data_IF_595394294587
#
_entry.id   IF_595394294587
#
_cell.length_a   1.000
_cell.length_b   1.000
_cell.length_c   1.000
_cell.angle_alpha   90.00
_cell.angle_beta   90.00
_cell.angle_gamma   90.00
#
_symmetry.space_group_name_H-M   'P 1'
#
loop_
_entity.id
_entity.type
_entity.pdbx_description
1 polymer ?
#
# COMPACT_ATOMS: atom_id res chain seq x y z
N UNK A 1 41.27 10.84 33.34
CA UNK A 1 41.68 11.32 32.72
C UNK A 1 41.60 12.76 32.63
N UNK A 2 42.24 13.56 32.14
CA UNK A 2 41.62 15.23 31.53
C UNK A 2 41.04 15.15 30.84
N UNK A 3 40.18 15.55 30.42
CA UNK A 3 39.41 16.00 29.21
C UNK A 3 39.80 16.80 28.02
N UNK A 4 40.88 17.10 27.91
CA UNK A 4 41.99 17.98 26.93
C UNK A 4 42.06 16.49 26.48
N UNK A 5 43.04 15.38 27.35
CA UNK A 5 44.08 14.16 26.54
C UNK A 5 43.23 13.45 26.26
N UNK A 6 41.77 13.32 27.21
CA UNK A 6 40.91 12.00 26.21
C UNK A 6 40.17 12.56 25.01
N UNK A 7 39.90 13.80 24.62
CA UNK A 7 39.61 14.72 23.48
C UNK A 7 40.70 14.14 22.62
N UNK A 8 41.99 14.67 22.80
CA UNK A 8 43.03 14.49 21.94
C UNK A 8 43.02 13.29 21.53
N UNK A 9 43.28 11.83 22.15
CA UNK A 9 43.05 10.44 22.19
C UNK A 9 41.92 9.92 21.27
N UNK A 10 41.08 10.47 21.85
CA UNK A 10 39.72 10.38 21.02
C UNK A 10 40.05 10.67 19.49
N UNK A 11 40.12 11.67 19.14
CA UNK A 11 40.16 12.17 17.80
C UNK A 11 41.38 11.73 17.28
N UNK A 12 42.65 11.43 17.72
CA UNK A 12 43.51 10.44 16.85
C UNK A 12 42.76 8.97 16.71
N UNK A 13 42.21 8.72 17.61
CA UNK A 13 41.54 7.08 17.02
C UNK A 13 40.55 6.96 16.38
N UNK A 14 39.53 8.38 16.36
CA UNK A 14 38.34 8.56 15.27
C UNK A 14 39.02 8.42 13.63
N UNK A 15 40.15 9.30 13.57
CA UNK A 15 40.87 9.52 12.96
C UNK A 15 41.20 8.21 11.86
N UNK A 16 42.03 7.50 12.36
CA UNK A 16 42.41 6.29 12.39
C UNK A 16 42.07 5.23 11.85
N UNK A 17 40.20 4.54 12.82
CA UNK A 17 39.35 3.94 12.78
C UNK A 17 38.94 4.57 10.87
N UNK A 18 38.43 5.68 10.73
CA UNK A 18 37.92 6.22 9.87
C UNK A 18 39.17 5.89 8.54
N UNK A 19 40.29 5.72 8.73
CA UNK A 19 41.32 6.48 7.98
C UNK A 19 41.80 4.52 7.10
N UNK A 20 41.96 3.53 8.20
CA UNK A 20 41.73 2.04 7.99
C UNK A 20 40.63 1.26 7.65
N UNK A 21 39.42 1.56 8.00
CA UNK A 21 38.14 1.48 7.36
C UNK A 21 38.15 1.20 5.87
N UNK A 22 38.86 2.19 5.11
CA UNK A 22 38.83 2.39 3.94
C UNK A 22 39.09 1.08 2.73
N UNK A 23 40.39 0.46 3.47
CA UNK A 23 40.83 -0.78 3.44
C UNK A 23 40.78 -1.75 4.51
N UNK A 24 40.14 -1.81 4.81
CA UNK A 24 40.02 -3.18 6.21
C UNK A 24 38.43 -3.45 5.52
N UNK A 25 38.33 -5.00 6.11
CA UNK A 25 37.12 -5.45 5.68
C UNK A 25 35.77 -5.05 6.96
N UNK A 26 34.65 -5.13 5.83
CA UNK A 26 33.57 -4.54 7.38
C UNK A 26 33.12 -5.58 8.13
N UNK A 27 33.06 -5.77 9.35
CA UNK A 27 33.01 -6.66 10.23
C UNK A 27 31.57 -6.74 10.45
N UNK A 28 30.41 -6.47 9.75
CA UNK A 28 29.02 -5.88 9.89
C UNK A 28 28.14 -7.49 10.94
N UNK A 29 28.89 -8.41 10.86
CA UNK A 29 28.12 -9.44 11.57
C UNK A 29 28.31 -9.34 13.46
N UNK A 30 29.55 -8.93 13.08
CA UNK A 30 29.90 -8.80 14.90
C UNK A 30 29.17 -7.82 15.48
N UNK A 31 29.28 -6.76 14.39
CA UNK A 31 28.95 -5.19 14.85
C UNK A 31 26.84 -5.02 15.19
N UNK A 32 26.20 -6.24 14.24
CA UNK A 32 25.10 -6.73 14.61
C UNK A 32 25.15 -7.41 15.89
N UNK A 33 26.02 -8.54 16.23
CA UNK A 33 25.82 -9.19 17.51
C UNK A 33 25.86 -7.87 18.78
N UNK A 34 26.81 -7.03 18.33
CA UNK A 34 26.78 -6.16 19.58
C UNK A 34 25.46 -5.43 19.76
N UNK A 35 25.17 -4.67 19.00
CA UNK A 35 23.49 -4.06 18.60
C UNK A 35 22.06 -4.77 19.18
N UNK A 36 22.22 -5.99 18.71
CA UNK A 36 21.04 -7.00 18.83
C UNK A 36 21.27 -7.70 20.34
N UNK A 37 22.17 -8.28 20.79
CA UNK A 37 22.85 -8.80 22.08
C UNK A 37 23.26 -8.27 23.41
N UNK A 38 24.14 -7.56 22.80
CA UNK A 38 25.12 -6.76 24.08
C UNK A 38 24.30 -5.67 24.44
N UNK A 39 23.84 -4.53 23.63
CA UNK A 39 23.19 -3.66 23.68
C UNK A 39 21.55 -3.95 23.83
N UNK A 40 20.70 -5.21 23.59
CA UNK A 40 19.14 -5.28 23.41
C UNK A 40 18.98 -4.62 23.24
N UNK A 41 19.05 -3.72 21.76
CA UNK A 41 18.43 -2.77 20.82
C UNK A 41 17.04 -3.24 20.70
N UNK A 42 15.93 -2.36 21.65
CA UNK A 42 14.82 -2.92 20.63
C UNK A 42 13.97 -1.82 19.20
N UNK A 43 14.58 -0.85 19.14
CA UNK A 43 14.45 -0.16 17.70
C UNK A 43 15.63 0.14 16.94
N UNK A 44 15.39 0.06 16.01
CA UNK A 44 16.59 -0.38 14.81
C UNK A 44 15.99 1.13 13.61
N UNK A 45 16.55 2.14 13.73
CA UNK A 45 16.64 3.12 12.28
C UNK A 45 17.49 2.60 11.16
N UNK A 46 17.10 2.64 10.16
CA UNK A 46 17.89 2.46 9.16
C UNK A 46 17.67 3.85 8.29
N UNK A 47 18.97 4.59 8.20
CA UNK A 47 18.99 6.16 7.37
C UNK A 47 19.69 5.87 6.07
N UNK A 48 18.49 5.64 5.26
CA UNK A 48 19.36 4.89 3.78
C UNK A 48 18.28 5.42 3.02
N UNK A 49 18.16 5.70 1.62
CA UNK A 49 17.46 5.54 0.45
C UNK A 49 16.55 3.82 0.45
N UNK A 50 16.79 2.91 0.44
CA UNK A 50 16.36 1.64 0.90
C UNK A 50 16.57 0.75 2.30
N UNK A 51 15.51 0.09 2.02
CA UNK A 51 15.54 -0.95 3.20
C UNK A 51 16.58 -2.34 3.39
N UNK A 52 18.26 -2.18 2.96
CA UNK A 52 18.82 -2.42 3.03
C UNK A 52 19.78 -3.37 4.30
N UNK A 53 20.01 -2.88 5.14
CA UNK A 53 20.51 -2.69 6.33
C UNK A 53 19.42 -3.29 7.26
N UNK A 54 18.11 -2.78 7.41
CA UNK A 54 17.07 -3.64 8.19
C UNK A 54 16.70 -5.08 7.34
N UNK A 55 17.07 -4.96 6.34
CA UNK A 55 16.83 -6.75 5.54
C UNK A 55 17.90 -7.85 6.36
N UNK A 56 18.88 -7.06 6.18
CA UNK A 56 20.21 -7.69 7.31
C UNK A 56 19.76 -8.11 8.45
N UNK A 57 19.47 -7.23 9.26
CA UNK A 57 19.14 -7.15 10.27
C UNK A 57 18.10 -8.07 10.98
N UNK A 58 16.84 -8.12 9.91
CA UNK A 58 15.69 -8.91 9.87
C UNK A 58 15.88 -10.56 9.76
N UNK A 59 17.13 -10.88 9.03
CA UNK A 59 17.54 -11.80 8.79
C UNK A 59 18.41 -12.60 9.45
N UNK A 60 19.26 -11.71 10.63
CA UNK A 60 19.84 -11.90 11.59
C UNK A 60 19.40 -12.57 13.33
N UNK A 61 18.52 -11.48 13.30
CA UNK A 61 17.13 -12.01 14.10
C UNK A 61 16.85 -13.32 13.97
N UNK A 62 16.10 -13.80 13.02
CA UNK A 62 15.72 -14.65 12.63
C UNK A 62 16.69 -15.95 12.86
N UNK A 63 17.95 -15.38 12.18
CA UNK A 63 19.17 -16.87 12.23
C UNK A 63 19.44 -16.94 13.92
N UNK A 64 19.32 -16.05 15.01
CA UNK A 64 20.58 -16.33 16.39
C UNK A 64 19.28 -15.37 17.63
N UNK A 65 18.90 -14.83 17.44
CA UNK A 65 17.89 -13.78 18.45
C UNK A 65 16.66 -14.40 18.36
N UNK A 66 15.79 -15.46 17.91
CA UNK A 66 14.31 -15.28 17.99
C UNK A 66 13.91 -15.99 19.07
N UNK A 67 15.00 -16.96 19.76
CA UNK A 67 14.54 -17.94 20.77
C UNK A 67 15.15 -16.80 22.17
N UNK A 68 16.41 -15.92 22.02
CA UNK A 68 16.40 -15.29 23.00
C UNK A 68 15.86 -13.90 23.13
N UNK A 69 15.17 -13.18 22.44
CA UNK A 69 13.77 -12.30 22.23
C UNK A 69 12.49 -12.89 22.98
N UNK A 70 12.28 -14.12 22.48
CA UNK A 70 11.04 -14.73 22.96
C UNK A 70 11.52 -15.24 24.30
N UNK A 71 12.74 -15.51 25.20
CA UNK A 71 12.85 -16.03 26.70
C UNK A 71 12.99 -14.76 27.12
N UNK A 72 13.37 -13.03 26.65
CA UNK A 72 13.71 -11.82 27.29
C UNK A 72 12.39 -11.20 27.70
N UNK A 73 11.25 -11.46 26.34
CA UNK A 73 10.23 -10.86 25.90
C UNK A 73 10.15 -9.50 25.66
N UNK A 74 11.70 -9.72 24.58
CA UNK A 74 12.16 -8.37 23.82
C UNK A 74 11.34 -8.20 22.30
N UNK A 75 10.43 -7.05 22.68
CA UNK A 75 10.32 -6.67 21.47
C UNK A 75 11.15 -5.89 20.29
N UNK A 76 11.44 -6.41 18.94
CA UNK A 76 12.31 -5.49 18.30
C UNK A 76 11.32 -4.69 17.10
N UNK A 77 11.79 -3.69 16.55
CA UNK A 77 11.31 -3.24 15.52
C UNK A 77 12.15 -2.78 15.01
N UNK A 78 12.63 -2.62 13.24
CA UNK A 78 13.23 -2.47 12.50
C UNK A 78 12.51 -1.57 11.57
N UNK A 79 12.64 -0.15 11.42
CA UNK A 79 12.44 0.32 10.64
C UNK A 79 13.39 1.29 9.45
N UNK A 80 12.75 1.59 8.08
CA UNK A 80 13.34 2.72 7.58
C UNK A 80 13.36 3.40 6.92
N UNK A 81 14.19 4.29 7.02
CA UNK A 81 13.61 6.19 6.80
C UNK A 81 12.84 6.13 5.66
N UNK A 82 13.07 5.84 4.48
CA UNK A 82 12.40 5.74 3.31
C UNK A 82 11.01 5.03 3.18
N UNK A 83 10.68 3.78 4.06
CA UNK A 83 9.39 3.24 4.49
C UNK A 83 8.56 3.53 5.60
N UNK A 84 8.81 3.83 6.56
CA UNK A 84 8.20 3.91 7.79
C UNK A 84 8.22 5.35 8.42
N UNK A 85 8.02 5.94 7.75
CA UNK A 85 8.46 7.40 8.17
C UNK A 85 7.55 8.06 9.12
N UNK A 86 6.01 7.14 9.42
CA UNK A 86 4.98 7.61 9.80
C UNK A 86 5.49 7.09 11.22
N UNK A 87 5.84 5.91 11.26
CA UNK A 87 6.06 5.46 12.60
C UNK A 87 7.40 6.06 12.93
N UNK A 88 8.54 6.16 12.26
CA UNK A 88 10.10 7.40 13.08
C UNK A 88 9.28 8.73 13.88
N UNK A 89 8.42 9.75 13.09
CA UNK A 89 8.18 10.52 13.36
C UNK A 89 6.99 10.80 14.40
N UNK A 90 6.40 9.23 14.11
CA UNK A 90 5.43 9.19 15.68
C UNK A 90 3.84 10.25 15.06
N UNK A 91 3.97 10.15 13.50
CA UNK A 91 2.95 10.49 13.21
C UNK A 91 1.94 9.75 12.71
N UNK A 92 1.27 8.81 13.64
CA UNK A 92 0.03 8.05 13.87
C UNK A 92 -1.14 8.75 14.09
N UNK A 93 -1.79 8.33 12.91
CA UNK A 93 -3.57 8.81 12.97
C UNK A 93 -4.16 8.91 14.69
N UNK A 94 -4.90 9.75 15.27
CA UNK A 94 -5.52 9.28 16.63
C UNK A 94 -6.50 7.94 16.61
N UNK A 95 -6.13 6.70 17.12
CA UNK A 95 -6.77 5.47 16.93
C UNK A 95 -8.07 5.73 17.83
N UNK A 96 -9.10 5.86 17.16
CA UNK A 96 -10.44 6.34 17.81
C UNK A 96 -10.06 5.16 18.95
N UNK A 97 -10.37 4.97 20.21
CA UNK A 97 -10.27 3.97 21.36
C UNK A 97 -11.88 4.00 21.36
N UNK A 98 -11.98 2.22 20.84
CA UNK A 98 -13.40 2.00 21.09
C UNK A 98 -13.67 1.91 22.02
N UNK A 99 -15.14 2.48 23.18
CA UNK A 99 -15.30 2.47 24.14
C UNK A 99 -15.49 1.29 25.08
N UNK A 100 -13.87 1.00 25.44
CA UNK A 100 -14.43 -0.21 26.88
C UNK A 100 -15.91 -0.65 27.05
N UNK A 101 -16.22 -1.89 26.50
CA UNK A 101 -17.66 -2.33 27.06
C UNK A 101 -17.58 -2.35 27.93
N UNK A 102 -18.73 -1.73 29.49
CA UNK A 102 -18.45 -1.83 30.74
C UNK A 102 -19.92 -3.07 30.98
N UNK A 103 -19.68 -4.17 31.50
CA UNK A 103 -20.42 -5.45 31.34
C UNK A 103 -21.80 -5.85 31.79
N UNK A 104 -22.40 -6.44 30.72
CA UNK A 104 -23.45 -7.11 31.02
C UNK A 104 -23.83 -7.84 32.05
N UNK A 105 -25.21 -6.91 33.20
CA UNK A 105 -25.56 -7.54 34.12
C UNK A 105 -26.65 -9.23 33.50
N UNK A 106 -26.27 -9.61 34.27
CA UNK A 106 -27.24 -11.05 34.89
C UNK A 106 -28.23 -11.00 34.85
N UNK A 107 -29.33 -11.29 33.95
CA UNK A 107 -30.75 -11.24 33.82
C UNK A 107 -31.38 -12.63 34.28
N UNK A 108 -32.05 -13.01 34.85
CA UNK A 108 -32.77 -14.41 35.45
C UNK A 108 -33.58 -14.87 34.21
N UNK A 109 -33.70 -15.94 34.41
CA UNK A 109 -34.75 -16.96 33.98
C UNK A 109 -36.08 -16.78 34.10
N UNK A 110 -37.23 -17.07 33.04
CA UNK A 110 -38.32 -17.76 33.45
C UNK A 110 -39.11 -18.03 31.94
N UNK A 111 -39.73 -19.39 32.18
CA UNK A 111 -40.33 -20.38 30.98
C UNK A 111 -42.20 -19.93 30.88
N UNK A 112 -42.54 -20.87 29.76
CA UNK A 112 -43.00 -20.61 28.37
C UNK A 112 -44.56 -20.39 28.62
N UNK A 113 -45.47 -20.22 27.20
CA UNK A 113 -46.15 -20.61 26.14
C UNK A 113 -47.67 -19.89 26.85
N UNK A 114 -48.47 -20.34 26.48
CA UNK A 114 -48.97 -20.39 24.90
C UNK A 114 -49.28 -19.73 23.50
N UNK A 115 -49.54 -20.75 22.58
CA UNK A 115 -49.89 -20.46 21.13
C UNK A 115 -50.96 -19.96 20.21
N UNK A 116 -51.40 -19.19 19.59
CA UNK A 116 -52.41 -18.91 18.50
C UNK A 116 -52.00 -18.67 17.10
N UNK A 117 -52.41 -19.55 16.37
CA UNK A 117 -52.06 -19.39 14.79
C UNK A 117 -53.18 -19.15 13.73
N UNK A 118 -53.00 -18.87 12.74
CA UNK A 118 -52.42 -17.37 12.10
C UNK A 118 -53.47 -16.79 11.19
N UNK A 119 -53.37 -15.27 11.13
CA UNK A 119 -54.08 -14.28 10.53
C UNK A 119 -53.37 -14.04 8.99
N UNK A 120 -53.97 -14.27 7.61
CA UNK A 120 -53.63 -14.30 6.61
C UNK A 120 -52.81 -12.87 6.40
N UNK A 121 -51.94 -12.08 5.73
CA UNK A 121 -51.76 -11.03 5.28
C UNK A 121 -52.14 -10.47 4.11
N UNK A 122 -52.27 -9.63 4.41
CA UNK A 122 -52.81 -8.56 2.72
C UNK A 122 -51.62 -8.60 2.03
N UNK A 123 -52.00 -8.74 -0.03
CA UNK A 123 -51.19 -8.03 -0.40
C UNK A 123 -50.38 -6.60 -0.01
N UNK A 124 -49.00 -6.20 -0.48
CA UNK A 124 -48.55 -5.04 -0.17
C UNK A 124 -48.88 -4.09 -1.30
N UNK A 125 -49.20 -2.75 -0.92
CA UNK A 125 -49.65 -2.21 -1.55
C UNK A 125 -48.98 -2.05 -2.74
N UNK A 126 -49.14 -1.52 -4.46
CA UNK A 126 -47.96 -1.12 -5.21
C UNK A 126 -46.86 -0.18 -4.79
N UNK A 127 -46.02 0.01 -5.13
CA UNK A 127 -45.04 0.89 -4.76
C UNK A 127 -45.48 2.57 -5.41
N UNK A 128 -45.59 3.57 -4.00
CA UNK A 128 -46.07 4.79 -4.97
C UNK A 128 -44.94 5.29 -6.00
N UNK A 129 -45.97 5.62 -6.74
CA UNK A 129 -45.01 6.00 -8.24
C UNK A 129 -44.46 7.42 -7.58
N UNK A 130 -42.86 6.82 -8.02
CA UNK A 130 -41.56 7.64 -7.67
C UNK A 130 -41.92 9.60 -8.14
N UNK A 131 -41.84 10.31 -7.25
CA UNK A 131 -42.57 11.54 -7.55
C UNK A 131 -41.18 12.00 -8.26
N UNK A 132 -41.60 13.49 -8.72
CA UNK A 132 -40.81 14.03 -9.75
C UNK A 132 -39.03 13.60 -9.67
N UNK A 133 -38.88 13.23 -10.58
CA UNK A 133 -37.11 12.72 -10.46
C UNK A 133 -36.01 13.86 -10.02
N UNK A 134 -35.19 13.29 -8.91
CA UNK A 134 -34.14 14.50 -8.83
C UNK A 134 -33.52 14.91 -9.72
N UNK A 135 -33.46 16.13 -9.69
CA UNK A 135 -32.50 16.59 -10.98
C UNK A 135 -31.00 16.24 -10.59
N UNK A 136 -30.86 14.96 -11.66
CA UNK A 136 -29.14 14.45 -11.92
C UNK A 136 -28.33 15.42 -12.38
N UNK A 137 -27.30 15.33 -11.48
CA UNK A 137 -26.21 16.83 -11.99
C UNK A 137 -25.71 16.05 -13.33
N UNK A 138 -25.06 17.29 -14.31
CA UNK A 138 -24.32 16.84 -15.08
C UNK A 138 -23.25 16.79 -15.35
N UNK A 139 -22.86 15.56 -16.25
CA UNK A 139 -21.49 14.99 -16.08
C UNK A 139 -20.44 15.15 -16.92
N UNK A 140 -19.31 15.31 -17.77
CA UNK A 140 -18.27 15.39 -18.65
C UNK A 140 -17.81 14.01 -18.54
N UNK A 141 -18.44 13.19 -19.87
CA UNK A 141 -17.84 12.10 -20.23
C UNK A 141 -15.76 12.39 -20.00
N UNK A 142 -15.37 10.95 -18.97
CA UNK A 142 -14.32 10.68 -19.40
C UNK A 142 -13.76 10.50 -20.03
N UNK A 143 -12.44 10.90 -20.65
CA UNK A 143 -11.08 10.22 -21.37
C UNK A 143 -11.02 8.67 -21.25
N UNK A 144 -10.99 8.53 -19.97
CA UNK A 144 -10.65 6.95 -19.70
C UNK A 144 -12.23 6.39 -20.12
N UNK A 145 -13.31 6.74 -20.30
CA UNK A 145 -14.49 5.94 -20.86
C UNK A 145 -15.13 6.24 -21.82
N UNK A 146 -14.36 7.13 -22.88
CA UNK A 146 -13.87 7.66 -24.45
C UNK A 146 -13.05 6.68 -24.82
N UNK A 147 -12.11 6.54 -24.36
CA UNK A 147 -10.56 5.24 -24.50
C UNK A 147 -11.43 3.97 -24.79
N UNK A 148 -12.05 3.33 -23.76
CA UNK A 148 -12.67 2.07 -23.13
C UNK A 148 -13.47 2.08 -24.53
N UNK A 149 -14.72 2.96 -24.92
CA UNK A 149 -15.70 2.64 -25.43
C UNK A 149 -14.94 2.01 -27.15
N UNK A 150 -14.32 3.25 -27.45
CA UNK A 150 -13.30 2.78 -29.04
C UNK A 150 -12.85 2.05 -29.03
N UNK A 151 -11.76 1.34 -27.87
CA UNK A 151 -11.65 -0.09 -28.29
C UNK A 151 -11.97 -1.01 -28.25
N UNK A 152 -13.71 -1.15 -27.55
CA UNK A 152 -14.66 -2.25 -27.02
C UNK A 152 -14.77 -2.36 -28.54
N UNK A 153 -16.00 -0.76 -29.32
CA UNK A 153 -16.36 -0.64 -30.53
C UNK A 153 -15.19 -1.59 -31.56
N UNK A 154 -13.98 -1.12 -31.50
CA UNK A 154 -12.77 -1.46 -32.60
C UNK A 154 -12.67 -3.60 -32.64
N UNK A 155 -12.84 -3.57 -31.13
CA UNK A 155 -12.20 -5.30 -30.65
C UNK A 155 -13.75 -6.39 -31.08
N UNK A 156 -14.83 -5.28 -30.85
CA UNK A 156 -16.37 -6.14 -31.16
C UNK A 156 -16.79 -6.71 -29.39
N UNK A 157 -15.70 -6.36 -28.44
CA UNK A 157 -16.25 -6.75 -27.45
C UNK A 157 -17.07 -5.79 -26.25
N UNK A 158 -17.75 -6.65 -25.24
CA UNK A 158 -18.61 -5.71 -24.57
C UNK A 158 -17.44 -4.94 -23.32
N UNK A 159 -17.74 -3.70 -23.26
CA UNK A 159 -17.31 -2.98 -22.45
C UNK A 159 -16.58 -3.40 -21.21
N UNK A 160 -17.51 -4.37 -20.53
CA UNK A 160 -16.69 -5.42 -19.56
C UNK A 160 -15.81 -5.84 -19.87
N UNK A 161 -15.25 -6.40 -20.93
CA UNK A 161 -14.09 -7.37 -21.05
C UNK A 161 -13.05 -6.14 -22.03
N UNK A 162 -12.98 -5.73 -21.77
CA UNK A 162 -11.54 -4.31 -21.88
C UNK A 162 -11.21 -4.07 -20.47
N UNK A 163 -10.08 -4.70 -19.93
CA UNK A 163 -9.40 -4.15 -18.71
C UNK A 163 -9.05 -3.35 -19.05
N UNK A 164 -9.02 -1.98 -18.12
CA UNK A 164 -8.25 -1.11 -18.17
C UNK A 164 -6.61 -1.11 -18.26
N UNK A 165 -6.09 -2.32 -16.94
CA UNK A 165 -4.78 -2.56 -17.03
C UNK A 165 -3.98 -2.74 -17.81
N UNK A 166 -4.56 -3.31 -18.85
CA UNK A 166 -3.91 -3.92 -20.17
C UNK A 166 -3.52 -3.03 -21.30
N UNK A 167 -2.69 -3.02 -22.20
CA UNK A 167 -1.85 -2.34 -23.08
C UNK A 167 -2.99 -2.25 -24.44
N UNK A 168 -3.24 -1.56 -25.45
CA UNK A 168 -4.04 -1.34 -26.86
C UNK A 168 -3.04 -2.87 -27.17
N UNK A 169 -1.88 -2.84 -27.21
CA UNK A 169 -1.17 -4.19 -27.85
C UNK A 169 -1.16 -5.49 -27.30
N UNK A 170 -1.47 -5.54 -26.12
CA UNK A 170 -2.12 -6.97 -25.92
C UNK A 170 -3.63 -6.88 -25.62
N UNK A 171 -4.10 -5.89 -26.30
CA UNK A 171 -5.78 -6.51 -26.57
C UNK A 171 -6.13 -7.25 -27.74
N UNK A 172 -5.07 -6.04 -29.07
CA UNK A 172 -5.20 -6.61 -30.24
C UNK A 172 -4.38 -7.44 -30.34
N UNK A 173 -3.79 -8.45 -29.63
CA UNK A 173 -3.11 -10.18 -29.62
C UNK A 173 -2.02 -10.19 -30.80
N UNK A 174 -1.46 -9.26 -31.27
CA UNK A 174 -0.56 -8.77 -32.52
C UNK A 174 -1.13 -9.03 -33.43
N UNK A 175 -2.26 -8.22 -33.77
CA UNK A 175 -3.02 -7.55 -35.24
C UNK A 175 -2.67 -6.50 -35.49
N UNK A 176 -1.29 -6.16 -35.77
CA UNK A 176 -1.13 -4.62 -36.27
C UNK A 176 -2.07 -3.83 -37.08
N UNK A 177 -2.66 -4.08 -37.60
CA UNK A 177 -3.38 -3.40 -38.70
C UNK A 177 -4.51 -2.73 -38.11
N UNK A 178 -5.31 -3.76 -37.10
CA UNK A 178 -6.22 -3.15 -36.32
C UNK A 178 -5.72 -2.19 -34.38
N UNK A 179 -4.51 -2.68 -34.74
CA UNK A 179 -3.38 -1.49 -33.46
C UNK A 179 -3.21 -0.16 -34.01
N UNK A 180 -2.53 -0.11 -35.30
CA UNK A 180 -2.79 1.49 -36.01
C UNK A 180 -3.96 1.79 -36.68
N UNK A 181 -5.24 0.90 -36.89
CA UNK A 181 -6.58 1.51 -36.78
C UNK A 181 -6.56 2.36 -35.21
N UNK A 182 -6.57 1.60 -34.67
CA UNK A 182 -7.21 1.99 -32.92
C UNK A 182 -6.16 3.37 -32.70
N UNK A 183 -5.06 3.43 -32.78
CA UNK A 183 -4.40 4.47 -32.61
C UNK A 183 -4.21 5.78 -33.61
N UNK A 184 -4.81 5.49 -35.03
CA UNK A 184 -5.47 6.70 -35.64
C UNK A 184 -6.91 7.15 -35.27
N UNK A 185 -7.56 6.84 -34.69
CA UNK A 185 -8.88 6.85 -34.58
C UNK A 185 -8.58 7.63 -33.37
N UNK A 186 -7.77 7.16 -32.14
CA UNK A 186 -7.45 7.96 -30.93
C UNK A 186 -6.70 9.40 -31.04
N UNK A 187 -5.56 8.80 -32.34
CA UNK A 187 -5.18 10.59 -32.84
C UNK A 187 -6.16 11.49 -33.12
N UNK A 188 -7.41 10.76 -34.18
CA UNK A 188 -8.82 11.94 -34.67
C UNK A 188 -9.45 12.64 -33.00
N UNK A 189 -9.73 11.31 -32.49
CA UNK A 189 -10.46 12.16 -31.08
C UNK A 189 -10.05 12.78 -30.39
N UNK A 190 -8.75 12.72 -29.69
CA UNK A 190 -7.68 13.70 -29.03
C UNK A 190 -6.55 14.62 -29.16
N UNK A 191 -6.36 14.04 -30.65
CA UNK A 191 -5.78 15.15 -31.45
C UNK A 191 -4.09 15.04 -31.52
N UNK A 192 -3.34 14.94 -29.86
CA UNK A 192 -2.78 14.74 -29.64
C UNK A 192 -2.51 13.21 -28.96
N UNK A 193 -1.51 12.01 -29.06
CA UNK A 193 -0.97 10.83 -27.94
C UNK A 193 -0.28 11.16 -27.32
N UNK A 194 0.70 10.50 -26.50
CA UNK A 194 1.52 10.13 -25.35
C UNK A 194 2.57 9.50 -26.41
N UNK A 195 3.82 9.54 -25.88
CA UNK A 195 4.77 8.29 -27.04
C UNK A 195 4.71 7.12 -26.36
N UNK A 196 4.25 6.34 -27.52
CA UNK A 196 4.00 4.89 -27.25
C UNK A 196 2.67 4.39 -26.47
N UNK A 197 1.67 4.94 -27.37
CA UNK A 197 -0.04 4.61 -26.39
C UNK A 197 -0.22 3.24 -26.74
N UNK A 198 0.10 2.49 -27.41
CA UNK A 198 -0.05 1.33 -27.97
C UNK A 198 0.93 0.21 -26.40
N UNK A 199 1.76 0.75 -26.02
CA UNK A 199 2.53 -0.34 -24.71
C UNK A 199 2.31 0.35 -23.20
N UNK A 200 1.00 1.10 -23.36
CA UNK A 200 1.04 2.35 -22.30
C UNK A 200 -0.47 1.39 -21.83
N UNK A 201 -0.70 1.27 -20.46
CA UNK A 201 -2.28 0.69 -19.83
C UNK A 201 -3.23 1.80 -20.02
N UNK A 202 -4.75 1.49 -20.47
CA UNK A 202 -5.70 2.41 -20.74
C UNK A 202 -6.12 3.22 -19.47
N UNK A 203 -6.10 3.03 -18.48
CA UNK A 203 -5.88 3.86 -17.05
C UNK A 203 -5.34 5.13 -17.08
N UNK A 204 -3.93 4.50 -17.23
CA UNK A 204 -2.42 5.67 -17.48
C UNK A 204 -2.92 6.29 -18.64
N UNK A 205 -3.32 5.94 -20.06
CA UNK A 205 -3.34 6.64 -21.40
C UNK A 205 -4.99 7.12 -20.95
N UNK A 206 -5.72 7.20 -20.43
CA UNK A 206 -6.89 8.14 -20.40
C UNK A 206 -6.65 9.03 -19.55
N UNK A 207 -5.83 9.01 -18.29
CA UNK A 207 -5.43 9.92 -17.37
C UNK A 207 -4.35 10.90 -17.91
N UNK A 208 -3.44 9.93 -19.19
CA UNK A 208 -2.98 11.40 -19.76
C UNK A 208 -3.68 12.47 -21.12
N UNK A 209 -4.89 11.72 -21.20
CA UNK A 209 -5.55 12.65 -21.81
C UNK A 209 -6.33 12.77 -21.84
N UNK A 210 -6.59 13.35 -20.30
CA UNK A 210 -8.00 13.81 -19.50
C UNK A 210 -7.98 15.48 -19.46
N UNK A 211 -6.74 15.94 -20.18
CA UNK A 211 -6.47 17.38 -20.40
C UNK A 211 -7.72 18.49 -20.50
#
# INVERSE_FOLDING_TARGET
MRPEIEQELAHTLLIELLAYQFASPVRWIETQDVILGEKTTERIVEIGPADTLGGMAKRTLAAKYEAYDAARSVQRQILCYNKDAKDIYYDVDPVEDEPAATPAGAGESAAPAPSSAPAAAAAPPPPPSAGPAAAVADAPVGAVDVLRALVAQKLKKPLGDIPLSKAIKDLVGGKSTLQNEILGDLGKEFGSTPEKPEDTPLDELGASMQA
#
